data_IF_733022053532
#
_entry.id   IF_733022053532
#
_cell.length_a   1.000
_cell.length_b   1.000
_cell.length_c   1.000
_cell.angle_alpha   90.00
_cell.angle_beta   90.00
_cell.angle_gamma   90.00
#
_symmetry.space_group_name_H-M   'P 1'
#
loop_
_entity.id
_entity.type
_entity.pdbx_description
1 polymer ?
#
# COMPACT_ATOMS: atom_id res chain seq x y z
N UNK A 1 -25.82 14.06 -9.75
CA UNK A 1 -24.74 12.93 -9.95
C UNK A 1 -23.77 14.59 -9.41
N UNK A 2 -22.75 14.68 -8.26
CA UNK A 2 -21.99 15.38 -7.89
C UNK A 2 -21.56 14.89 -6.49
N UNK A 3 -20.78 13.36 -6.72
CA UNK A 3 -20.47 13.11 -5.54
C UNK A 3 -18.76 13.18 -5.46
N UNK A 4 -17.95 13.48 -6.80
CA UNK A 4 -16.72 13.53 -6.68
C UNK A 4 -15.64 15.11 -6.18
N UNK A 5 -16.56 16.05 -5.44
CA UNK A 5 -15.68 16.99 -4.95
C UNK A 5 -15.34 17.37 -3.61
N UNK A 6 -16.16 16.49 -3.02
CA UNK A 6 -16.57 16.63 -1.24
C UNK A 6 -15.32 15.83 -0.58
N UNK A 7 -15.14 15.05 -1.52
CA UNK A 7 -13.91 14.27 -1.58
C UNK A 7 -12.43 15.16 -1.48
N UNK A 8 -12.47 15.68 -2.52
CA UNK A 8 -10.78 16.32 -2.76
C UNK A 8 -10.86 17.56 -2.15
N UNK A 9 -11.79 18.35 -1.31
CA UNK A 9 -11.88 19.70 -0.43
C UNK A 9 -11.22 18.96 1.11
N UNK A 10 -11.62 17.30 1.26
CA UNK A 10 -11.32 17.27 2.74
C UNK A 10 -10.07 16.64 3.08
N UNK A 11 -9.02 17.29 2.12
CA UNK A 11 -8.01 16.26 2.14
C UNK A 11 -6.67 17.92 1.86
N UNK A 12 -5.89 18.35 3.36
CA UNK A 12 -5.29 18.88 3.68
C UNK A 12 -4.13 18.50 3.96
N UNK A 13 -3.69 16.97 3.29
CA UNK A 13 -2.83 16.24 3.89
C UNK A 13 -2.24 15.29 2.87
N UNK A 14 -0.93 14.26 3.12
CA UNK A 14 -0.28 13.95 1.66
C UNK A 14 -1.21 12.87 1.50
N UNK A 15 -1.17 12.17 0.51
CA UNK A 15 -1.77 11.19 -0.65
C UNK A 15 -1.34 9.90 0.27
N UNK A 16 -2.40 8.98 0.11
CA UNK A 16 -2.64 7.72 1.27
C UNK A 16 -1.11 6.57 0.77
N UNK A 17 -0.92 7.26 -0.54
CA UNK A 17 0.36 6.17 -1.02
C UNK A 17 1.74 6.35 0.04
N UNK A 18 1.49 7.77 0.62
CA UNK A 18 2.74 8.18 1.03
C UNK A 18 2.74 8.16 2.90
N UNK A 19 1.80 7.77 3.74
CA UNK A 19 0.90 7.39 4.59
C UNK A 19 0.58 6.10 4.83
N UNK A 20 0.78 5.21 4.07
CA UNK A 20 -0.01 3.36 4.23
C UNK A 20 -0.46 3.37 5.41
N UNK A 21 0.18 3.68 6.62
CA UNK A 21 0.26 3.07 7.61
C UNK A 21 -1.60 3.89 8.79
N UNK A 22 -1.67 4.88 8.41
CA UNK A 22 -2.62 5.69 8.61
C UNK A 22 -4.18 5.27 8.69
N UNK A 23 -5.05 5.53 9.90
CA UNK A 23 -6.11 5.14 9.80
C UNK A 23 -6.95 5.71 8.50
N UNK A 24 -6.75 6.68 7.91
CA UNK A 24 -7.10 7.30 6.59
C UNK A 24 -6.74 6.66 5.47
N UNK A 25 -5.57 5.81 5.51
CA UNK A 25 -5.10 5.31 4.37
C UNK A 25 -5.60 3.84 4.52
N UNK A 26 -6.29 3.41 5.48
CA UNK A 26 -6.81 1.87 5.26
C UNK A 26 -8.08 2.28 5.36
N UNK A 27 -8.94 3.60 5.40
CA UNK A 27 -10.29 3.39 5.19
C UNK A 27 -9.84 3.47 3.64
N UNK A 28 -9.27 4.07 3.17
CA UNK A 28 -9.43 4.08 1.37
C UNK A 28 -9.07 3.14 1.16
N UNK A 29 -7.91 2.24 1.72
CA UNK A 29 -7.80 0.68 0.97
C UNK A 29 -9.54 -0.14 1.25
N UNK A 30 -10.31 0.43 2.12
CA UNK A 30 -11.35 -0.65 2.24
C UNK A 30 -12.09 -0.40 1.56
N UNK A 31 -12.48 1.25 1.50
CA UNK A 31 -13.38 1.75 -0.42
C UNK A 31 -12.92 1.27 -1.68
N UNK A 32 -11.83 1.23 -1.58
CA UNK A 32 -11.08 0.52 -2.48
C UNK A 32 -11.93 -0.65 -3.79
N UNK A 33 -12.61 -1.24 -2.65
CA UNK A 33 -13.66 -2.49 -2.53
C UNK A 33 -12.68 -4.12 -3.52
N UNK A 34 -11.34 -3.71 -3.18
CA UNK A 34 -10.77 -5.09 -3.82
C UNK A 34 -10.27 -5.94 -3.39
N UNK A 35 -11.28 -7.47 -3.75
CA UNK A 35 -11.07 -8.46 -3.33
C UNK A 35 -9.71 -9.26 -3.35
N UNK A 36 -9.41 -9.75 -1.93
CA UNK A 36 -8.12 -10.34 -1.82
C UNK A 36 -7.67 -11.46 -3.07
N UNK A 37 -8.31 -12.24 -3.19
CA UNK A 37 -8.21 -13.37 -4.73
C UNK A 37 -8.06 -12.38 -5.93
N UNK A 38 -8.38 -11.08 -5.99
CA UNK A 38 -7.95 -10.30 -7.18
C UNK A 38 -6.72 -9.87 -6.95
N UNK A 39 -6.36 -9.49 -5.27
CA UNK A 39 -5.22 -8.86 -5.61
C UNK A 39 -4.00 -9.57 -5.62
N UNK A 40 -4.21 -11.25 -5.34
CA UNK A 40 -3.26 -12.03 -5.52
C UNK A 40 -3.41 -12.66 -6.49
N UNK A 41 -4.43 -13.03 -7.34
CA UNK A 41 -4.40 -13.32 -8.48
C UNK A 41 -4.47 -12.59 -10.01
N UNK A 42 -5.03 -11.62 -9.61
CA UNK A 42 -5.01 -10.32 -11.50
C UNK A 42 -4.09 -10.06 -11.47
N UNK A 43 -3.91 -9.87 -12.83
CA UNK A 43 -2.03 -9.43 -13.04
C UNK A 43 -2.32 -8.02 -13.18
N UNK A 44 -3.80 -6.93 -12.76
CA UNK A 44 -3.44 -5.51 -13.01
C UNK A 44 -3.04 -5.46 -11.31
N UNK A 45 -2.86 -6.13 -10.32
CA UNK A 45 -1.82 -5.79 -9.35
C UNK A 45 -0.55 -6.38 -9.50
N UNK A 46 -0.06 -7.22 -10.19
CA UNK A 46 1.49 -7.48 -10.86
C UNK A 46 2.61 -6.32 -9.87
N UNK A 47 2.36 -5.33 -10.38
CA UNK A 47 3.10 -3.76 -9.61
C UNK A 47 2.78 -3.84 -8.13
N UNK A 48 1.90 -3.81 -7.53
CA UNK A 48 1.92 -3.55 -6.15
C UNK A 48 2.17 -4.77 -5.61
N UNK A 49 2.22 -6.01 -5.59
CA UNK A 49 2.75 -7.15 -5.45
C UNK A 49 4.38 -7.30 -5.10
N UNK A 50 4.62 -6.70 -7.03
CA UNK A 50 6.47 -6.40 -7.18
C UNK A 50 6.71 -5.39 -5.57
N UNK A 51 6.18 -4.72 -5.63
CA UNK A 51 6.73 -3.35 -4.90
C UNK A 51 6.37 -3.89 -3.43
N UNK A 52 5.41 -4.11 -2.55
CA UNK A 52 5.13 -5.11 -1.45
C UNK A 52 6.53 -6.25 -1.33
N UNK A 53 6.66 -6.87 -2.02
CA UNK A 53 8.47 -7.69 -2.24
C UNK A 53 9.67 -6.56 -2.12
N UNK A 54 9.43 -5.48 -2.53
CA UNK A 54 10.65 -4.33 -2.63
C UNK A 54 10.67 -3.79 -0.93
N UNK A 55 9.34 -3.72 -0.69
CA UNK A 55 9.04 -2.46 0.69
C UNK A 55 9.91 -3.42 1.58
N UNK A 56 9.95 -5.07 1.74
CA UNK A 56 10.16 -5.90 2.42
C UNK A 56 11.81 -6.35 2.71
N UNK A 57 12.39 -6.35 1.30
CA UNK A 57 13.19 -6.03 1.08
C UNK A 57 14.02 -5.01 1.51
N UNK A 58 13.47 -3.64 1.08
CA UNK A 58 14.20 -2.38 1.31
C UNK A 58 14.49 -2.09 3.30
N UNK A 59 12.70 -2.81 3.98
CA UNK A 59 12.57 -3.22 5.34
C UNK A 59 14.63 -3.69 5.99
N UNK A 60 14.69 -4.72 5.48
CA UNK A 60 15.69 -5.54 5.62
C UNK A 60 17.16 -4.89 5.59
N UNK A 61 17.46 -3.87 4.12
CA UNK A 61 18.40 -3.27 4.13
C UNK A 61 18.70 -2.05 4.83
N UNK A 62 17.45 -1.03 5.73
CA UNK A 62 17.15 -0.36 6.71
C UNK A 62 16.57 1.02 6.04
N UNK A 63 16.12 0.88 5.19
CA UNK A 63 15.64 2.12 4.58
C UNK A 63 14.59 1.56 3.38
N UNK A 64 13.44 1.84 3.56
CA UNK A 64 11.46 1.37 2.50
C UNK A 64 11.93 2.94 1.94
N UNK A 65 12.10 2.77 1.09
CA UNK A 65 12.22 3.77 -0.16
C UNK A 65 10.58 4.03 -0.61
N UNK A 66 10.27 5.82 -0.36
CA UNK A 66 8.46 6.10 -0.83
C UNK A 66 8.63 5.99 -2.89
N UNK A 67 7.40 5.55 -2.93
CA UNK A 67 7.07 5.48 -4.05
C UNK A 67 7.17 7.04 -5.04
N UNK A 68 7.70 7.69 -4.08
CA UNK A 68 7.23 9.40 -4.62
C UNK A 68 8.00 9.46 -5.84
N UNK A 69 7.60 9.77 -6.99
CA UNK A 69 8.69 9.65 -8.08
C UNK A 69 8.40 8.43 -9.09
N UNK A 70 7.63 7.46 -8.48
CA UNK A 70 7.94 5.91 -9.31
C UNK A 70 6.10 6.26 -10.27
N UNK A 71 6.21 6.17 -11.63
CA UNK A 71 5.14 6.37 -12.79
C UNK A 71 3.99 5.46 -12.22
N UNK A 72 4.03 4.99 -10.94
CA UNK A 72 2.89 3.92 -10.18
C UNK A 72 1.92 5.00 -9.75
N UNK A 73 0.77 4.49 -10.20
CA UNK A 73 -0.43 4.84 -9.40
C UNK A 73 -0.56 4.81 -8.14
N UNK A 74 -0.82 5.89 -8.02
CA UNK A 74 -1.23 5.86 -6.10
C UNK A 74 -1.81 5.14 -5.39
N UNK A 75 -2.85 4.32 -6.02
CA UNK A 75 -3.81 3.49 -5.42
C UNK A 75 -3.13 2.00 -5.69
N UNK A 76 -2.08 1.64 -6.33
CA UNK A 76 -1.15 0.38 -6.50
C UNK A 76 -0.16 0.71 -5.32
N UNK A 77 0.32 1.79 -5.31
CA UNK A 77 1.42 2.26 -4.31
C UNK A 77 1.00 1.89 -2.81
N UNK A 78 -0.35 2.71 -2.60
CA UNK A 78 -0.91 2.13 -1.28
C UNK A 78 -1.26 0.61 -1.11
N UNK A 79 -2.37 -0.22 -1.98
CA UNK A 79 -2.09 -1.47 -2.25
C UNK A 79 -1.00 -1.98 -1.61
N UNK A 80 0.59 -1.54 -1.82
CA UNK A 80 1.57 -2.81 -1.68
C UNK A 80 1.78 -2.91 -0.57
N UNK A 81 1.29 -1.76 0.59
CA UNK A 81 1.68 -2.05 2.40
C UNK A 81 1.22 -2.71 2.54
N UNK A 82 -0.29 -3.25 2.38
CA UNK A 82 -1.10 -4.56 3.02
C UNK A 82 0.05 -5.65 2.58
N UNK A 83 0.18 -5.67 1.13
CA UNK A 83 0.78 -6.86 0.52
C UNK A 83 1.99 -7.54 1.51
N UNK A 84 2.85 -6.17 1.71
CA UNK A 84 3.91 -6.30 2.67
C UNK A 84 3.70 -6.95 3.97
N UNK A 85 2.71 -6.40 4.82
CA UNK A 85 2.12 -6.92 5.94
C UNK A 85 1.64 -7.84 5.84
N UNK A 86 1.14 -8.54 5.02
CA UNK A 86 1.20 -10.20 4.31
C UNK A 86 2.35 -11.07 4.12
N UNK A 87 3.32 -10.67 3.73
CA UNK A 87 4.23 -11.04 3.18
C UNK A 87 4.97 -11.27 4.74
N UNK A 88 5.41 -10.61 5.44
CA UNK A 88 5.83 -10.23 7.03
C UNK A 88 5.34 -11.17 7.72
N UNK A 89 3.66 -11.30 7.54
CA UNK A 89 3.21 -11.70 8.57
C UNK A 89 3.44 -13.33 8.06
N UNK A 90 3.02 -13.75 6.95
CA UNK A 90 3.85 -15.17 6.48
C UNK A 90 5.17 -16.09 6.77
N UNK A 91 6.34 -15.17 6.51
CA UNK A 91 6.89 -15.81 7.11
C UNK A 91 7.50 -15.95 8.34
N UNK A 92 6.75 -14.80 9.55
CA UNK A 92 6.63 -15.57 10.80
C UNK A 92 8.42 -15.35 11.39
N UNK A 93 8.79 -14.24 11.08
CA UNK A 93 10.19 -13.67 12.04
C UNK A 93 9.66 -12.91 12.49
N UNK A 94 10.04 -12.89 14.22
CA UNK A 94 9.53 -11.63 14.73
C UNK A 94 10.22 -10.25 14.69
N UNK A 95 11.69 -10.72 14.55
CA UNK A 95 12.30 -9.41 13.85
C UNK A 95 12.02 -8.37 12.84
N UNK A 96 11.22 -9.54 11.59
CA UNK A 96 11.07 -8.75 10.42
C UNK A 96 9.85 -7.91 10.29
N UNK A 97 8.78 -8.69 11.35
CA UNK A 97 7.46 -8.16 11.74
C UNK A 97 7.64 -6.92 12.51
N UNK A 98 8.67 -6.65 13.44
CA UNK A 98 8.76 -5.49 13.97
C UNK A 98 9.44 -4.07 13.63
N UNK A 99 10.51 -4.85 12.27
CA UNK A 99 11.25 -3.75 11.44
C UNK A 99 10.18 -3.45 10.17
N UNK A 100 9.40 -4.32 9.89
CA UNK A 100 8.68 -3.67 9.07
C UNK A 100 7.59 -2.62 9.52
#
# INVERSE_FOLDING_TARGET
>A
MRLNRDMEDMMPDPSPATYPFTSGAAVYVRELGVDISDLLEKRVYNRARARGVERVTQAIEGKIERGVGTDMPAELEVLSYPIARMIVSCIGDDYLIRRY
#
